data_IF_846705131272
#
_entry.id   IF_846705131272
#
_cell.length_a   1.000
_cell.length_b   1.000
_cell.length_c   1.000
_cell.angle_alpha   90.00
_cell.angle_beta   90.00
_cell.angle_gamma   90.00
#
_symmetry.space_group_name_H-M   'P 1'
#
loop_
_entity.id
_entity.type
_entity.pdbx_description
1 polymer ?
#
# COMPACT_ATOMS: atom_id res chain seq x y z
N UNK A 1 3.66 -12.33 -4.18
CA UNK A 1 3.77 -13.36 -2.98
C UNK A 1 5.06 -12.40 -2.00
N UNK A 2 4.20 -11.68 -1.12
CA UNK A 2 5.28 -11.04 -0.44
C UNK A 2 5.98 -12.38 0.62
N UNK A 3 7.45 -11.83 1.30
CA UNK A 3 8.76 -12.62 1.64
C UNK A 3 8.11 -12.76 3.38
N UNK A 4 7.85 -13.30 3.74
CA UNK A 4 8.41 -13.37 5.73
C UNK A 4 9.26 -14.39 6.10
N UNK A 5 10.17 -13.73 7.11
CA UNK A 5 11.12 -14.45 7.62
C UNK A 5 10.91 -14.17 9.25
N UNK A 6 11.47 -15.20 10.15
CA UNK A 6 11.72 -14.63 11.17
C UNK A 6 13.42 -15.81 11.90
N UNK A 7 13.38 -15.48 13.19
CA UNK A 7 14.27 -16.63 13.87
C UNK A 7 13.66 -17.08 15.01
N UNK A 8 13.58 -18.38 15.33
CA UNK A 8 12.95 -18.89 16.89
C UNK A 8 14.62 -19.27 17.99
N UNK A 9 13.98 -18.08 18.73
CA UNK A 9 15.21 -18.32 20.30
C UNK A 9 14.46 -18.60 21.18
N UNK A 10 15.20 -19.41 22.13
CA UNK A 10 15.27 -20.11 23.21
C UNK A 10 15.09 -18.87 24.81
N UNK A 11 14.66 -18.91 26.05
CA UNK A 11 14.80 -18.05 26.82
C UNK A 11 16.15 -17.41 27.13
N UNK A 12 17.13 -18.31 27.03
CA UNK A 12 18.87 -17.59 27.24
C UNK A 12 18.97 -17.41 25.61
N UNK A 13 18.28 -17.05 24.94
CA UNK A 13 18.65 -16.14 23.33
C UNK A 13 19.38 -17.07 22.55
N UNK A 14 19.47 -18.54 22.64
CA UNK A 14 19.99 -19.42 21.68
C UNK A 14 19.01 -19.51 20.30
N UNK A 15 19.56 -19.82 19.34
CA UNK A 15 19.07 -20.15 18.65
C UNK A 15 18.34 -21.35 18.24
N UNK A 16 17.08 -21.79 17.93
CA UNK A 16 16.57 -23.23 17.72
C UNK A 16 16.51 -23.88 16.66
N UNK A 17 17.34 -24.82 16.29
CA UNK A 17 17.16 -25.89 15.30
C UNK A 17 16.08 -26.57 15.09
N UNK A 18 15.40 -26.90 14.31
CA UNK A 18 14.38 -27.95 14.08
C UNK A 18 12.96 -27.50 14.81
N UNK A 19 12.57 -26.30 15.25
CA UNK A 19 11.83 -25.83 15.45
C UNK A 19 10.51 -26.01 14.07
N UNK A 20 9.07 -26.40 14.76
CA UNK A 20 8.22 -26.42 13.61
C UNK A 20 7.43 -25.45 13.73
N UNK A 21 7.22 -24.62 12.72
CA UNK A 21 6.82 -23.27 12.03
C UNK A 21 5.51 -24.05 11.35
N UNK A 22 4.20 -24.06 11.60
CA UNK A 22 3.01 -23.86 10.72
C UNK A 22 2.52 -22.23 10.46
N UNK A 23 2.41 -22.14 9.54
CA UNK A 23 1.86 -20.96 8.90
C UNK A 23 -0.09 -21.40 8.68
N UNK A 24 -0.77 -20.73 9.24
CA UNK A 24 -2.11 -20.67 9.49
C UNK A 24 -2.96 -19.69 8.52
N UNK A 25 -4.18 -20.08 7.80
CA UNK A 25 -4.99 -18.71 7.89
C UNK A 25 -5.79 -18.09 8.99
N UNK A 26 -6.01 -16.60 9.36
CA UNK A 26 -6.42 -16.37 10.30
C UNK A 26 -7.43 -15.23 10.36
N UNK A 27 -8.63 -15.36 10.73
CA UNK A 27 -8.81 -16.17 12.07
C UNK A 27 -9.08 -17.48 11.92
N UNK A 28 -9.33 -18.50 10.62
CA UNK A 28 -10.31 -19.15 10.71
C UNK A 28 -9.22 -20.85 10.85
N UNK A 29 -8.07 -20.61 11.36
CA UNK A 29 -7.05 -21.59 11.55
C UNK A 29 -6.73 -22.53 10.56
N UNK A 30 -7.15 -23.06 9.27
CA UNK A 30 -6.99 -23.87 8.28
C UNK A 30 -5.17 -23.65 7.88
N UNK A 31 -4.41 -24.78 8.11
CA UNK A 31 -2.93 -24.71 6.67
C UNK A 31 -3.40 -24.25 5.55
N UNK A 32 -2.40 -22.65 5.54
CA UNK A 32 -2.44 -22.33 4.66
C UNK A 32 -0.89 -22.76 3.14
N UNK A 33 -0.94 -22.56 2.33
CA UNK A 33 -0.44 -22.71 1.22
C UNK A 33 0.78 -21.77 1.07
N UNK A 34 1.94 -21.84 1.34
CA UNK A 34 3.27 -21.60 0.90
C UNK A 34 4.20 -21.44 0.10
N UNK A 35 5.48 -20.84 -0.33
CA UNK A 35 5.58 -20.86 -1.74
C UNK A 35 7.22 -20.66 -1.02
N UNK A 36 8.26 -20.87 -1.97
CA UNK A 36 9.79 -20.69 -1.83
C UNK A 36 10.44 -19.47 -2.92
N UNK A 37 9.26 -18.91 -4.18
CA UNK A 37 9.57 -17.87 -4.85
C UNK A 37 8.30 -16.99 -4.84
N UNK A 38 8.64 -15.86 -5.08
CA UNK A 38 7.46 -14.52 -4.91
C UNK A 38 6.84 -14.33 -6.32
N UNK A 39 6.92 -15.42 -6.76
CA UNK A 39 5.96 -15.52 -7.81
C UNK A 39 4.91 -16.52 -7.53
N UNK A 40 4.83 -17.06 -6.72
CA UNK A 40 3.73 -18.27 -6.08
C UNK A 40 4.03 -19.47 -6.68
N UNK A 41 4.86 -19.75 -7.57
CA UNK A 41 4.52 -21.08 -8.31
C UNK A 41 5.48 -22.16 -7.48
N UNK A 42 6.11 -22.57 -6.59
CA UNK A 42 7.06 -23.60 -6.21
C UNK A 42 6.93 -23.42 -4.68
N UNK A 43 5.63 -24.11 -4.80
CA UNK A 43 4.73 -24.30 -3.13
C UNK A 43 5.74 -25.29 -2.48
N UNK A 44 5.68 -24.87 -1.14
CA UNK A 44 6.92 -25.87 -0.38
C UNK A 44 5.69 -26.14 1.33
N UNK A 45 6.22 -27.29 1.57
CA UNK A 45 5.83 -27.82 3.18
C UNK A 45 5.08 -26.89 3.59
N UNK A 46 4.24 -27.35 4.65
CA UNK A 46 3.91 -26.38 6.07
C UNK A 46 3.23 -27.59 6.23
N UNK A 47 3.53 -27.67 7.86
CA UNK A 47 4.33 -27.32 8.44
C UNK A 47 6.48 -27.36 7.66
N UNK A 48 6.91 -25.99 8.33
CA UNK A 48 8.65 -25.71 8.17
C UNK A 48 9.09 -26.21 8.96
N UNK A 49 10.16 -26.33 8.79
CA UNK A 49 11.59 -26.15 10.16
C UNK A 49 12.26 -25.18 10.11
N UNK A 50 12.80 -24.85 11.55
CA UNK A 50 13.69 -23.96 11.38
C UNK A 50 15.25 -24.63 11.23
N UNK A 51 16.16 -23.77 10.34
CA UNK A 51 17.64 -23.99 10.46
C UNK A 51 18.62 -24.15 11.39
N UNK A 52 20.06 -24.58 11.26
CA UNK A 52 20.69 -24.40 12.86
C UNK A 52 20.52 -22.91 13.37
N UNK A 53 20.61 -21.80 13.05
CA UNK A 53 20.21 -20.44 12.83
C UNK A 53 19.21 -20.14 13.73
N UNK A 54 18.09 -21.34 14.01
CA UNK A 54 16.77 -21.18 14.03
C UNK A 54 15.71 -19.80 13.15
N UNK A 55 16.51 -20.00 12.16
CA UNK A 55 15.59 -19.56 10.83
C UNK A 55 14.70 -20.40 10.19
N UNK A 56 13.61 -19.32 10.06
CA UNK A 56 13.02 -19.87 8.69
C UNK A 56 12.15 -18.92 7.30
N UNK A 57 11.66 -19.27 6.58
CA UNK A 57 11.47 -17.88 5.53
C UNK A 57 10.16 -18.76 4.79
N UNK A 58 9.24 -18.21 3.84
CA UNK A 58 8.22 -18.82 3.02
C UNK A 58 7.89 -16.87 2.30
N UNK A 59 6.88 -17.89 1.25
CA UNK A 59 6.59 -15.94 0.62
C UNK A 59 5.00 -16.90 0.84
N UNK A 60 3.96 -16.22 1.04
CA UNK A 60 2.76 -16.28 0.52
C UNK A 60 1.78 -15.12 0.16
N UNK A 61 0.70 -15.54 -0.33
CA UNK A 61 -0.34 -14.68 -0.57
C UNK A 61 -0.71 -13.59 0.25
N UNK A 62 -1.47 -11.97 -0.08
CA UNK A 62 -1.90 -11.21 1.03
C UNK A 62 -2.87 -11.87 1.65
N UNK A 63 -3.11 -11.49 2.77
CA UNK A 63 -3.94 -11.74 4.00
C UNK A 63 -3.44 -11.95 5.21
N UNK A 64 -4.05 -12.34 6.22
CA UNK A 64 -3.83 -12.46 7.55
C UNK A 64 -3.17 -13.90 7.67
N UNK A 65 -2.59 -14.42 8.53
CA UNK A 65 -1.91 -15.58 9.24
C UNK A 65 -1.31 -15.55 10.40
N UNK A 66 -1.28 -16.50 10.98
CA UNK A 66 -0.95 -16.79 12.43
C UNK A 66 0.10 -18.15 12.11
N UNK A 67 1.29 -17.48 12.77
CA UNK A 67 2.22 -18.76 13.18
C UNK A 67 2.34 -19.89 14.59
N UNK A 68 1.98 -20.76 14.17
CA UNK A 68 2.16 -21.70 15.16
C UNK A 68 2.97 -22.54 15.64
N UNK A 69 4.26 -21.94 16.50
CA UNK A 69 5.83 -21.91 16.64
C UNK A 69 5.96 -23.48 17.39
N UNK A 70 6.32 -24.43 17.36
CA UNK A 70 6.12 -25.76 18.37
C UNK A 70 7.82 -25.95 18.66
N UNK A 71 8.30 -25.99 19.56
CA UNK A 71 9.71 -26.80 20.12
C UNK A 71 9.40 -27.52 20.57
N UNK A 72 10.54 -28.69 21.53
CA UNK A 72 10.77 -29.36 22.33
C UNK A 72 9.82 -29.34 23.83
N UNK A 73 10.38 -27.68 24.21
CA UNK A 73 10.09 -26.84 24.95
C UNK A 73 8.45 -26.39 25.85
N UNK A 74 8.22 -26.17 24.50
CA UNK A 74 6.88 -24.94 23.91
C UNK A 74 6.15 -24.90 22.99
N UNK A 75 5.08 -24.11 23.03
CA UNK A 75 3.94 -24.08 21.65
C UNK A 75 4.23 -22.19 21.78
N UNK A 76 4.55 -21.40 20.52
CA UNK A 76 4.02 -19.94 21.00
C UNK A 76 2.94 -19.92 19.75
N UNK A 77 1.84 -18.89 19.46
CA UNK A 77 1.15 -18.69 18.36
C UNK A 77 1.39 -16.84 18.37
N UNK A 78 2.07 -16.54 17.58
CA UNK A 78 1.60 -15.13 16.75
C UNK A 78 0.73 -15.11 15.97
N UNK A 79 -0.79 -14.63 16.22
CA UNK A 79 -1.54 -14.18 15.71
C UNK A 79 -1.18 -12.41 14.48
N UNK A 80 -2.14 -12.72 13.97
CA UNK A 80 -2.79 -11.25 12.89
C UNK A 80 -1.32 -10.98 12.52
N UNK A 81 -0.60 -11.67 11.78
CA UNK A 81 0.64 -11.56 10.78
C UNK A 81 -0.08 -11.08 9.21
N UNK A 82 0.42 -9.62 8.79
CA UNK A 82 -0.52 -9.39 7.68
C UNK A 82 1.22 -9.60 6.74
N UNK A 83 0.18 -10.27 5.30
CA UNK A 83 1.04 -10.52 4.35
C UNK A 83 -0.01 -9.63 3.17
N UNK A 84 1.10 -8.32 2.83
CA UNK A 84 0.31 -7.44 1.65
C UNK A 84 1.28 -5.96 1.91
N UNK A 85 0.68 -5.01 0.64
CA UNK A 85 1.37 -3.86 0.80
C UNK A 85 1.66 -3.43 2.83
N UNK A 86 2.80 -2.97 2.53
CA UNK A 86 2.22 -2.20 3.87
C UNK A 86 1.80 -1.39 3.73
N UNK A 87 0.32 -1.22 4.64
CA UNK A 87 -0.31 -0.26 5.34
C UNK A 87 0.33 0.87 5.50
N UNK A 88 1.99 1.44 5.57
CA UNK A 88 2.48 2.76 5.81
C UNK A 88 1.73 3.36 4.88
N UNK A 89 1.28 4.50 5.76
CA UNK A 89 0.72 5.65 5.32
C UNK A 89 2.16 6.60 4.77
N UNK A 90 2.98 5.85 4.18
CA UNK A 90 3.73 6.91 3.20
C UNK A 90 2.85 7.27 1.91
N UNK A 91 2.82 8.82 2.04
CA UNK A 91 2.18 9.33 1.58
C UNK A 91 2.76 9.34 -0.36
N UNK A 92 2.18 8.82 -0.99
CA UNK A 92 2.66 8.33 -2.33
C UNK A 92 2.71 9.45 -2.90
N UNK A 93 4.22 9.89 -3.50
CA UNK A 93 4.96 11.18 -3.97
C UNK A 93 4.95 10.55 -5.20
N UNK A 94 3.91 11.37 -6.41
CA UNK A 94 3.83 11.73 -7.58
C UNK A 94 4.22 13.24 -8.05
N UNK A 95 4.98 12.50 -9.56
CA UNK A 95 4.96 13.70 -11.14
C UNK A 95 4.08 14.34 -11.39
N UNK A 96 3.18 14.48 -11.69
CA UNK A 96 2.28 15.06 -12.89
C UNK A 96 2.84 15.07 -13.81
N UNK A 97 1.98 14.67 -15.40
CA UNK A 97 2.51 14.95 -16.50
C UNK A 97 0.95 15.47 -16.77
N UNK A 98 0.92 16.42 -18.39
CA UNK A 98 -0.53 16.60 -18.82
C UNK A 98 -0.29 18.08 -18.96
N UNK A 99 -1.61 18.57 -18.06
CA UNK A 99 -2.02 20.45 -17.95
C UNK A 99 -2.15 20.01 -16.46
N UNK A 100 -2.35 21.39 -16.11
CA UNK A 100 -3.35 21.88 -14.84
C UNK A 100 -4.36 21.69 -14.87
N UNK A 101 -4.76 21.78 -15.71
CA UNK A 101 -6.25 21.23 -16.00
C UNK A 101 -7.30 19.19 -15.97
N UNK A 102 -5.67 19.25 -16.27
CA UNK A 102 -5.92 17.17 -17.33
C UNK A 102 -4.12 16.53 -16.80
N UNK A 103 -4.10 16.52 -15.23
CA UNK A 103 -3.32 15.87 -14.52
C UNK A 103 -3.17 14.84 -15.24
N UNK A 104 -2.09 13.78 -15.36
CA UNK A 104 -1.77 12.30 -15.65
C UNK A 104 -0.69 11.88 -14.67
N UNK A 105 -1.00 10.89 -14.10
CA UNK A 105 0.01 9.70 -13.29
C UNK A 105 0.16 8.60 -14.15
N UNK A 106 1.19 8.34 -14.69
CA UNK A 106 2.04 7.27 -15.61
C UNK A 106 1.95 5.94 -15.25
N UNK A 107 2.29 5.84 -13.54
CA UNK A 107 2.15 4.25 -12.86
C UNK A 107 2.18 4.67 -11.71
N UNK A 108 1.18 3.60 -11.31
CA UNK A 108 1.50 2.89 -9.53
C UNK A 108 2.32 1.64 -9.49
N UNK A 109 3.38 1.65 -7.97
CA UNK A 109 3.19 0.42 -7.23
C UNK A 109 2.66 -0.73 -8.01
N UNK A 110 3.08 -1.65 -8.47
CA UNK A 110 2.30 -3.42 -9.00
C UNK A 110 1.55 -3.18 -7.87
N UNK A 111 -0.12 -3.79 -7.66
CA UNK A 111 -0.57 -4.30 -6.58
C UNK A 111 -1.36 -2.78 -5.82
N UNK A 112 -0.90 -1.42 -6.24
CA UNK A 112 -1.66 -0.30 -5.47
C UNK A 112 -3.03 -0.44 -6.02
N UNK A 113 -3.62 -0.81 -5.25
CA UNK A 113 -5.16 -0.26 -5.21
C UNK A 113 -5.84 0.77 -4.64
N UNK A 114 -6.53 2.21 -4.58
CA UNK A 114 -6.91 3.16 -3.95
C UNK A 114 -8.61 2.54 -3.50
N UNK A 115 -8.16 3.20 -2.28
CA UNK A 115 -9.67 2.56 -1.21
C UNK A 115 -9.91 3.22 -0.93
N UNK A 116 -11.33 4.11 -0.53
CA UNK A 116 -12.40 5.22 0.25
C UNK A 116 -11.31 5.66 1.40
N UNK A 117 -11.01 7.51 1.62
CA UNK A 117 -9.85 7.71 2.23
C UNK A 117 -8.29 7.34 2.23
N UNK A 118 -7.99 7.04 0.84
CA UNK A 118 -6.48 6.86 0.32
C UNK A 118 -5.87 8.40 -0.01
N UNK A 119 -4.28 8.81 0.81
CA UNK A 119 -3.88 10.27 -0.04
C UNK A 119 -3.20 9.46 -0.65
N UNK A 120 -3.19 10.66 -1.57
CA UNK A 120 -1.70 10.56 -2.61
C UNK A 120 -0.71 12.16 -2.57
N UNK A 121 0.16 12.81 -2.61
CA UNK A 121 1.09 13.70 -2.81
C UNK A 121 1.52 13.30 -4.20
N UNK A 122 0.73 14.90 -5.01
CA UNK A 122 1.07 14.94 -6.11
C UNK A 122 1.57 16.05 -6.55
N UNK A 123 3.01 16.60 -7.35
CA UNK A 123 3.63 17.50 -7.79
C UNK A 123 2.74 17.69 -9.06
N UNK A 124 2.22 19.05 -9.04
CA UNK A 124 1.39 19.59 -10.17
C UNK A 124 2.44 20.00 -11.53
N UNK A 125 1.27 19.68 -12.47
CA UNK A 125 2.18 20.19 -13.60
C UNK A 125 2.04 22.07 -14.17
N UNK A 126 0.87 22.29 -13.79
CA UNK A 126 0.65 23.95 -14.16
C UNK A 126 -0.40 24.43 -13.28
N UNK A 127 -1.13 25.24 -13.38
CA UNK A 127 -1.94 26.25 -12.24
C UNK A 127 -3.45 25.13 -13.21
N UNK A 128 -4.61 25.33 -12.20
CA UNK A 128 -5.83 25.13 -13.10
C UNK A 128 -6.47 26.25 -13.87
N UNK A 129 -6.62 26.09 -14.50
CA UNK A 129 -7.48 27.65 -15.33
C UNK A 129 -9.18 26.72 -15.60
N UNK A 130 -9.24 25.79 -15.05
CA UNK A 130 -11.09 25.13 -14.89
C UNK A 130 -10.99 25.11 -13.76
N UNK A 131 -12.65 24.92 -12.53
CA UNK A 131 -12.98 25.16 -11.87
C UNK A 131 -13.57 23.39 -11.64
N UNK A 132 -12.93 22.49 -12.08
CA UNK A 132 -13.54 20.96 -12.39
C UNK A 132 -12.12 19.88 -13.06
N UNK A 133 -11.13 20.56 -12.56
CA UNK A 133 -9.92 19.88 -13.25
C UNK A 133 -9.71 18.37 -12.79
N UNK A 134 -9.06 17.52 -14.09
CA UNK A 134 -8.88 16.45 -13.84
C UNK A 134 -7.74 15.22 -13.25
N UNK A 135 -7.15 14.26 -12.85
CA UNK A 135 -6.16 13.57 -12.33
C UNK A 135 -6.44 11.93 -13.18
N UNK A 136 -5.67 12.02 -14.09
CA UNK A 136 -5.89 10.40 -14.61
C UNK A 136 -4.77 9.53 -14.20
N UNK A 137 -5.61 8.90 -13.36
CA UNK A 137 -4.85 6.92 -12.87
C UNK A 137 -4.79 6.16 -13.59
N UNK A 138 -3.57 5.80 -13.53
CA UNK A 138 -2.92 4.21 -13.86
C UNK A 138 -4.02 3.45 -14.04
N UNK A 139 -5.26 3.17 -13.03
CA UNK A 139 -5.96 1.93 -12.47
C UNK A 139 -7.70 2.48 -12.47
N UNK A 140 -7.86 3.38 -12.04
CA UNK A 140 -8.99 4.21 -12.37
C UNK A 140 -9.39 5.02 -13.13
N UNK A 141 -8.34 5.62 -14.11
CA UNK A 141 -9.01 6.02 -15.31
C UNK A 141 -9.08 7.82 -14.62
N UNK A 142 -9.90 8.48 -15.37
CA UNK A 142 -9.79 10.43 -14.99
C UNK A 142 -10.63 10.67 -13.50
N UNK A 143 -10.31 11.35 -12.98
CA UNK A 143 -10.46 11.52 -11.72
C UNK A 143 -11.34 13.09 -11.57
N UNK A 144 -12.09 13.65 -11.60
CA UNK A 144 -12.04 14.97 -11.16
C UNK A 144 -12.17 15.66 -9.62
N UNK A 145 -11.36 16.77 -9.73
CA UNK A 145 -10.73 16.95 -8.49
C UNK A 145 -11.75 18.30 -7.91
N UNK A 146 -12.20 18.16 -6.83
CA UNK A 146 -13.03 18.90 -5.73
C UNK A 146 -12.24 19.08 -4.39
N UNK A 147 -12.99 20.32 -3.82
CA UNK A 147 -12.36 20.92 -2.30
C UNK A 147 -13.56 20.38 -1.60
N UNK A 148 -13.23 20.82 0.26
CA UNK A 148 -14.38 20.94 0.84
C UNK A 148 -15.68 19.82 0.89
N UNK A 149 -15.74 18.43 0.46
CA UNK A 149 -16.38 17.46 0.26
C UNK A 149 -17.48 18.16 -0.84
N UNK A 150 -16.82 18.37 -2.04
CA UNK A 150 -17.72 18.31 -3.12
C UNK A 150 -17.61 19.84 -3.96
N UNK A 151 -17.05 20.64 -3.59
CA UNK A 151 -16.96 22.08 -4.00
C UNK A 151 -16.19 21.92 -5.12
N UNK A 152 -16.02 23.11 -5.94
CA UNK A 152 -15.54 22.79 -7.57
C UNK A 152 -13.97 23.98 -7.13
N UNK A 153 -12.92 23.84 -7.29
CA UNK A 153 -11.85 24.26 -7.47
C UNK A 153 -12.05 25.92 -7.80
N UNK A 154 -11.46 26.50 -6.95
CA UNK A 154 -11.41 28.59 -7.65
C UNK A 154 -10.07 27.93 -9.00
N UNK A 155 -10.79 28.75 -10.40
CA UNK A 155 -10.09 28.53 -11.34
C UNK A 155 -9.22 29.87 -11.04
N UNK A 156 -7.70 29.67 -12.10
CA UNK A 156 -7.20 30.70 -12.75
C UNK A 156 -7.81 31.79 -12.76
N UNK A 157 -7.49 33.23 -11.84
CA UNK A 157 -8.38 34.72 -12.08
C UNK A 157 -7.73 35.27 -13.29
N UNK A 158 -8.17 35.56 -14.09
CA UNK A 158 -8.11 37.14 -15.20
C UNK A 158 -6.50 36.72 -15.88
N UNK A 159 -6.55 35.36 -15.65
CA UNK A 159 -4.86 35.41 -16.49
C UNK A 159 -3.46 35.52 -15.47
N UNK A 160 -4.04 35.76 -13.86
CA UNK A 160 -3.18 35.85 -12.95
C UNK A 160 -2.53 34.58 -12.40
N UNK A 161 -1.36 34.22 -12.37
CA UNK A 161 -0.79 33.30 -12.08
C UNK A 161 -0.68 32.98 -10.46
N UNK A 162 -1.43 32.04 -10.16
CA UNK A 162 -1.30 31.50 -8.91
C UNK A 162 -2.32 31.92 -8.08
N UNK A 163 -3.72 32.33 -8.64
CA UNK A 163 -4.86 32.65 -8.23
C UNK A 163 -6.01 31.11 -7.55
N UNK A 164 -5.97 30.41 -8.94
CA UNK A 164 -6.31 28.91 -8.66
C UNK A 164 -5.74 28.09 -7.55
N UNK A 165 -6.63 27.16 -7.34
CA UNK A 165 -5.79 26.66 -5.78
C UNK A 165 -5.35 25.30 -6.06
N UNK A 166 -4.51 25.06 -7.55
CA UNK A 166 -3.43 24.74 -7.81
C UNK A 166 -2.82 25.55 -8.53
N UNK A 167 -1.68 25.95 -7.93
CA UNK A 167 -0.98 27.56 -7.89
C UNK A 167 0.02 27.41 -9.24
N UNK A 168 0.06 26.09 -9.55
CA UNK A 168 1.08 26.39 -11.20
C UNK A 168 2.24 25.32 -10.51
N UNK A 169 3.19 24.77 -11.99
CA UNK A 169 3.81 24.22 -12.33
C UNK A 169 4.89 23.78 -10.95
N UNK A 170 5.50 22.66 -10.50
CA UNK A 170 6.24 22.34 -9.41
C UNK A 170 5.28 22.73 -8.11
N UNK A 171 4.48 23.16 -7.84
CA UNK A 171 3.28 22.93 -6.64
C UNK A 171 3.05 21.45 -6.25
N UNK A 172 3.00 21.93 -5.20
CA UNK A 172 2.76 20.09 -4.16
C UNK A 172 0.83 19.94 -3.84
N UNK A 173 0.39 18.88 -4.04
CA UNK A 173 -0.88 18.83 -3.45
C UNK A 173 -1.23 17.87 -3.03
N UNK A 174 -1.92 17.55 -1.97
CA UNK A 174 -2.67 16.04 -1.57
C UNK A 174 -3.84 16.12 -1.78
N UNK A 175 -4.04 14.54 -2.26
CA UNK A 175 -5.80 14.60 -2.49
C UNK A 175 -5.50 13.13 -2.02
N UNK A 176 -7.24 13.39 -1.75
CA UNK A 176 -7.71 12.46 -1.12
C UNK A 176 -8.65 11.50 -1.91
N UNK A 177 -8.44 9.96 -1.77
CA UNK A 177 -9.35 9.73 -2.84
C UNK A 177 -10.67 9.20 -2.24
N UNK A 178 -11.92 9.10 -3.20
CA UNK A 178 -13.01 8.77 -2.43
C UNK A 178 -13.89 8.18 -3.35
N UNK A 179 -14.37 6.55 -2.74
CA UNK A 179 -14.96 5.94 -3.36
C UNK A 179 -16.74 6.41 -3.91
N UNK A 180 -17.41 7.59 -3.58
CA UNK A 180 -18.46 7.19 -3.45
C UNK A 180 -19.38 8.88 -3.05
N UNK A 181 -19.27 9.19 -3.84
CA UNK A 181 -19.36 9.47 -5.77
C UNK A 181 -17.21 9.66 -5.93
N UNK A 182 -17.75 8.68 -6.65
CA UNK A 182 -15.83 8.11 -7.25
C UNK A 182 -15.17 9.74 -7.83
N UNK A 183 -14.37 10.27 -6.71
CA UNK A 183 -13.46 11.44 -7.20
C UNK A 183 -12.15 11.55 -6.33
N UNK A 184 -11.34 12.83 -6.31
CA UNK A 184 -10.62 13.31 -5.72
C UNK A 184 -11.20 14.11 -5.10
N UNK A 185 -10.54 14.68 -3.68
CA UNK A 185 -10.47 15.78 -2.77
C UNK A 185 -9.14 16.32 -2.47
N UNK A 186 -8.94 17.96 -2.76
CA UNK A 186 -8.03 18.40 -2.39
C UNK A 186 -8.51 18.58 -1.11
N UNK A 187 -7.07 18.48 -0.30
CA UNK A 187 -7.56 18.14 1.24
C UNK A 187 -6.09 19.03 1.95
N UNK A 188 -4.66 19.58 0.88
CA UNK A 188 -3.53 19.98 1.34
C UNK A 188 -3.22 20.73 0.28
N UNK A 189 -2.28 21.84 0.04
CA UNK A 189 -1.58 22.82 -0.91
C UNK A 189 -0.22 23.41 0.06
N UNK A 190 0.74 22.59 -0.76
CA UNK A 190 2.44 23.23 0.08
C UNK A 190 3.05 23.66 -0.60
#
# INVERSE_FOLDING_TARGET
MEKRYDSVIDLKGNAVEGATVRVQSYPAGALSTIYSDSLGVTAIANPLTTDANGYFEYYAAEGHYSWVITTNAATKTINDIVHGPSEGGDESFFVATGTGDAMIIASFPTGFALTDGDEIRVRAVGENTVTAPTITLPVIGALTIYKNGGDPLNEQQGGQAGTGDIHGAGHEITLRYRASPERMELIGVI
#
